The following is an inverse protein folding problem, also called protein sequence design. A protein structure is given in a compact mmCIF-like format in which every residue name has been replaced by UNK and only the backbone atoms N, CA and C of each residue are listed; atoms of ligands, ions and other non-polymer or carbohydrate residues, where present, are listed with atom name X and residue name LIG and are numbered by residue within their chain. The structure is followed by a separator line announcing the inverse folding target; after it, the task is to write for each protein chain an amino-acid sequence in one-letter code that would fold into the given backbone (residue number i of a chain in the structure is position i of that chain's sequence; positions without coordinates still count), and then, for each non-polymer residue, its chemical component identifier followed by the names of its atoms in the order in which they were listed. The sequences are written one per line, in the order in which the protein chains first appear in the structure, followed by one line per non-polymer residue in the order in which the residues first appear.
data_IF_288272284891
#
_entry.id   IF_288272284891
#
_cell.length_a   1.000
_cell.length_b   1.000
_cell.length_c   1.000
_cell.angle_alpha   90.00
_cell.angle_beta   90.00
_cell.angle_gamma   90.00
#
_symmetry.space_group_name_H-M   'P 1'
#
loop_
_entity.id
_entity.type
_entity.pdbx_description
1 polymer ?
#
# COMPACT_ATOMS: atom_id res chain seq x y z
N UNK A 1 5.46 8.05 1.77
CA UNK A 1 6.04 6.28 2.04
C UNK A 1 5.52 5.73 1.38
N UNK A 2 5.74 4.41 0.94
CA UNK A 2 4.82 3.41 0.38
C UNK A 2 5.18 2.09 1.78
N UNK A 3 4.28 1.37 2.04
CA UNK A 3 4.22 0.11 2.71
C UNK A 3 3.56 -0.91 1.89
N UNK A 4 4.52 -2.28 2.27
CA UNK A 4 4.24 -3.34 1.39
C UNK A 4 4.71 -3.05 -0.01
N UNK A 5 5.84 -2.52 -0.52
CA UNK A 5 6.37 -2.23 -1.48
C UNK A 5 6.09 -3.22 -2.72
N UNK A 6 6.72 -4.34 -2.08
CA UNK A 6 6.70 -5.95 -2.95
C UNK A 6 5.20 -6.60 -3.73
N UNK A 7 4.70 -5.99 -2.54
CA UNK A 7 2.78 -6.21 -2.41
C UNK A 7 2.29 -6.14 -3.95
N UNK A 8 1.05 -6.60 -4.29
CA UNK A 8 0.22 -6.31 -5.55
C UNK A 8 0.06 -5.23 -6.02
N UNK A 9 -0.28 -4.10 -5.16
CA UNK A 9 -0.25 -2.48 -4.92
C UNK A 9 0.75 -1.54 -4.96
N UNK A 10 1.58 -2.38 -4.13
CA UNK A 10 2.59 -1.50 -3.42
C UNK A 10 3.66 -1.32 -4.60
N UNK A 11 4.28 -2.51 -5.24
CA UNK A 11 4.78 -3.00 -6.42
C UNK A 11 4.43 -1.13 -7.65
N UNK A 12 3.08 -1.70 -7.75
CA UNK A 12 2.63 -0.82 -9.09
C UNK A 12 2.57 0.83 -8.73
N UNK A 13 2.72 1.25 -7.37
CA UNK A 13 2.74 2.46 -6.90
C UNK A 13 3.88 3.07 -7.05
N UNK A 14 5.15 1.96 -6.36
CA UNK A 14 6.15 2.20 -6.70
C UNK A 14 6.92 2.48 -8.12
N UNK A 15 6.73 1.52 -8.88
CA UNK A 15 7.25 1.76 -10.39
C UNK A 15 6.68 3.07 -10.81
N UNK A 16 5.11 3.06 -10.73
CA UNK A 16 4.63 4.87 -11.02
C UNK A 16 5.29 5.78 -10.69
N UNK A 17 5.50 6.11 -9.33
CA UNK A 17 6.24 7.30 -8.98
C UNK A 17 7.66 7.48 -9.42
N UNK A 18 8.26 6.14 -9.57
CA UNK A 18 9.75 6.56 -10.22
C UNK A 18 10.06 6.78 -11.45
N UNK A 19 8.95 5.98 -12.27
CA UNK A 19 8.65 6.89 -13.40
C UNK A 19 8.16 7.88 -14.20
N UNK A 20 7.52 8.53 -13.23
CA UNK A 20 7.03 9.85 -12.69
C UNK A 20 8.21 11.21 -12.33
N UNK A 21 9.33 10.24 -12.22
CA UNK A 21 10.68 11.44 -11.58
C UNK A 21 10.27 11.56 -10.00
N UNK A 22 9.78 11.00 -9.09
CA UNK A 22 9.70 10.93 -7.62
C UNK A 22 10.64 9.76 -6.94
N UNK A 23 11.09 10.31 -6.18
CA UNK A 23 12.07 9.43 -5.09
C UNK A 23 11.70 9.45 -3.87
N UNK A 24 10.23 7.81 -4.50
CA UNK A 24 9.49 7.12 -2.60
C UNK A 24 10.22 6.61 -1.85
N UNK A 25 9.97 7.13 -0.69
CA UNK A 25 10.29 6.19 1.12
C UNK A 25 9.16 5.24 0.68
N UNK A 26 10.28 3.51 0.94
CA UNK A 26 9.50 2.57 0.83
C UNK A 26 10.23 1.53 1.75
N UNK A 27 9.34 0.65 2.17
CA UNK A 27 9.38 0.09 3.63
C UNK A 27 8.67 -1.33 2.95
N UNK A 28 9.40 -2.64 2.72
CA UNK A 28 9.25 -4.13 2.12
C UNK A 28 9.47 -5.18 3.44
N UNK A 29 8.52 -5.91 3.75
CA UNK A 29 8.81 -7.17 5.01
C UNK A 29 9.84 -7.92 4.23
N UNK A 30 10.33 -8.01 2.76
CA UNK A 30 11.43 -8.95 2.18
C UNK A 30 12.36 -8.57 1.72
N UNK A 31 13.22 -8.98 2.09
CA UNK A 31 15.03 -9.08 1.73
C UNK A 31 15.19 -8.90 0.36
N UNK A 32 15.56 -7.68 0.07
CA UNK A 32 16.34 -8.06 -1.27
C UNK A 32 16.49 -5.90 -1.35
N UNK A 33 17.30 -6.02 -2.88
CA UNK A 33 17.85 -4.85 -3.20
C UNK A 33 16.94 -3.95 -4.02
N UNK A 34 16.09 -2.45 -3.40
CA UNK A 34 15.45 -1.64 -3.89
C UNK A 34 16.10 -1.06 -5.35
N UNK A 35 15.21 -1.31 -6.65
CA UNK A 35 15.26 -0.89 -7.71
C UNK A 35 15.52 0.70 -7.77
N UNK A 36 16.28 0.91 -8.86
CA UNK A 36 17.07 2.84 -8.39
C UNK A 36 15.68 3.78 -8.70
N UNK A 37 15.92 4.58 -7.90
CA UNK A 37 15.31 5.62 -7.48
C UNK A 37 14.33 5.68 -6.18
N UNK A 38 13.99 4.59 -5.45
CA UNK A 38 13.17 4.24 -3.99
C UNK A 38 14.49 4.78 -2.79
N UNK A 39 13.99 5.55 -2.12
CA UNK A 39 15.18 5.46 -0.90
C UNK A 39 14.30 4.34 -0.07
N UNK A 40 15.32 3.62 0.57
CA UNK A 40 14.61 2.43 1.72
C UNK A 40 14.85 3.08 2.97
N UNK A 41 13.30 2.91 3.84
CA UNK A 41 13.49 3.13 4.95
C UNK A 41 14.91 1.94 5.75
N UNK A 42 14.91 2.77 6.82
CA UNK A 42 15.97 2.35 7.44
C UNK A 42 15.53 0.78 8.37
N UNK A 43 16.68 -0.45 7.99
CA UNK A 43 16.42 -1.19 8.86
C UNK A 43 15.76 -1.16 10.21
N UNK A 44 14.99 -1.88 11.44
CA UNK A 44 14.34 -2.12 12.56
C UNK A 44 12.88 -1.08 12.46
N UNK A 45 12.24 -0.63 11.15
CA UNK A 45 11.00 -0.47 11.22
C UNK A 45 10.18 -2.13 11.44
N UNK A 46 9.86 -2.39 12.88
CA UNK A 46 8.66 -3.43 13.24
C UNK A 46 7.37 -3.42 12.93
N UNK A 47 6.81 -4.38 12.70
CA UNK A 47 5.36 -4.09 12.51
C UNK A 47 4.62 -3.93 13.81
N UNK A 48 3.56 -2.90 14.21
CA UNK A 48 3.28 -2.45 15.00
C UNK A 48 2.17 -3.66 15.71
N UNK A 49 2.72 -4.46 17.33
CA UNK A 49 1.89 -5.47 17.73
C UNK A 49 0.55 -4.62 17.55
N UNK A 50 -0.74 -5.53 17.36
CA UNK A 50 -2.24 -5.22 16.94
C UNK A 50 -2.51 -4.74 18.29
N UNK A 51 -2.32 -4.82 20.07
CA UNK A 51 -2.43 -4.23 20.28
C UNK A 51 -2.05 -2.51 20.59
N UNK A 52 -1.24 -2.58 20.12
CA UNK A 52 -0.32 -0.93 19.93
C UNK A 52 -1.24 -0.33 18.67
N UNK A 53 -1.37 -0.45 17.47
CA UNK A 53 -2.36 -0.65 16.61
C UNK A 53 -3.98 -0.11 16.87
N UNK A 54 -4.61 -1.03 17.24
CA UNK A 54 -5.66 -0.65 18.24
C UNK A 54 -5.69 0.36 19.20
N UNK A 55 -4.87 0.92 20.02
CA UNK A 55 -4.78 1.95 20.74
C UNK A 55 -4.67 3.19 20.43
N UNK A 56 -3.88 2.98 19.27
CA UNK A 56 -3.56 3.91 18.43
C UNK A 56 -5.02 4.34 17.51
N UNK A 57 -5.76 3.53 17.02
CA UNK A 57 -6.42 3.57 16.33
C UNK A 57 -8.04 4.10 16.83
N UNK A 58 -8.06 3.71 18.23
CA UNK A 58 -8.93 4.25 18.88
C UNK A 58 -8.93 6.07 19.70
N UNK A 59 -7.58 6.31 19.68
CA UNK A 59 -6.98 7.24 20.31
C UNK A 59 -7.54 8.33 18.97
N UNK A 60 -7.00 7.96 17.84
CA UNK A 60 -7.47 8.79 16.48
C UNK A 60 -9.26 8.66 15.85
N UNK A 61 -9.73 8.37 16.99
CA UNK A 61 -11.49 8.31 16.76
C UNK A 61 -12.50 7.69 16.50
N UNK A 62 -11.22 6.54 15.37
CA UNK A 62 -12.13 5.66 14.84
C UNK A 62 -13.44 4.43 15.77
N UNK A 63 -14.09 4.57 15.41
CA UNK A 63 -15.54 3.22 15.59
C UNK A 63 -14.72 1.93 16.10
N UNK A 64 -14.99 1.60 17.76
CA UNK A 64 -14.04 0.40 18.17
C UNK A 64 -14.35 -1.50 16.92
N UNK A 65 -15.52 -0.81 16.96
CA UNK A 65 -16.22 -1.92 15.70
C UNK A 65 -15.56 -1.89 14.53
N UNK A 66 -14.87 -1.10 14.23
CA UNK A 66 -14.16 -0.81 12.94
C UNK A 66 -12.55 -1.15 13.17
N UNK A 67 -11.79 -0.96 13.93
CA UNK A 67 -10.84 -1.25 14.58
C UNK A 67 -10.64 -2.85 14.75
N UNK A 68 -11.71 -3.43 15.73
CA UNK A 68 -11.40 -4.77 15.57
C UNK A 68 -11.41 -5.49 14.28
N UNK A 69 -12.44 -4.79 12.86
CA UNK A 69 -12.35 -5.72 11.65
C UNK A 69 -11.88 -5.41 11.10
N UNK A 70 -10.68 -4.38 11.18
CA UNK A 70 -9.68 -3.88 10.58
C UNK A 70 -8.17 -4.60 10.94
N UNK A 71 -8.23 -5.16 12.23
CA UNK A 71 -7.55 -6.30 12.85
C UNK A 71 -7.50 -7.12 12.66
N UNK A 72 -8.81 -7.87 12.45
CA UNK A 72 -9.04 -9.21 12.41
C UNK A 72 -9.01 -9.76 10.95
N UNK A 73 -8.96 -8.31 10.07
CA UNK A 73 -8.61 -8.85 8.42
C UNK A 73 -7.90 -8.20 8.43
N UNK A 74 -6.51 -8.12 9.25
CA UNK A 74 -5.01 -8.16 8.79
C UNK A 74 -4.73 -9.24 9.33
N UNK A 75 -4.95 -9.97 9.77
CA UNK A 75 -4.58 -11.42 10.78
C UNK A 75 -5.10 -12.39 9.93
N UNK A 76 -6.44 -13.13 9.10
CA UNK A 76 -7.12 -13.53 8.89
C UNK A 76 -6.92 -13.63 7.57
N UNK A 77 -7.34 -12.52 6.65
CA UNK A 77 -7.62 -12.29 5.30
C UNK A 77 -7.00 -13.24 4.19
N UNK A 78 -7.18 -14.34 3.42
CA UNK A 78 -5.93 -14.95 2.49
C UNK A 78 -5.93 -13.86 1.58
N UNK A 79 -4.43 -14.15 0.79
CA UNK A 79 -4.61 -13.59 -0.42
C UNK A 79 -5.20 -13.39 -1.68
N UNK A 80 -5.63 -12.54 -2.73
CA UNK A 80 -6.70 -12.85 -3.66
C UNK A 80 -5.90 -12.41 -4.33
N UNK A 81 -5.93 -13.18 -5.86
CA UNK A 81 -5.51 -13.45 -7.15
C UNK A 81 -6.92 -13.01 -7.84
N UNK A 82 -7.83 -12.81 -7.42
CA UNK A 82 -9.05 -12.79 -8.33
C UNK A 82 -9.02 -11.25 -9.21
N UNK A 83 -8.91 -11.49 -10.52
CA UNK A 83 -8.59 -10.35 -11.07
C UNK A 83 -10.19 -10.66 -11.98
N UNK A 84 -10.73 -9.52 -12.13
CA UNK A 84 -12.31 -9.44 -13.22
C UNK A 84 -12.36 -7.91 -14.12
N UNK A 85 -12.91 -8.13 -15.17
CA UNK A 85 -12.92 -7.19 -15.92
C UNK A 85 -14.73 -6.74 -16.05
N UNK A 86 -15.06 -6.06 -14.33
CA UNK A 86 -16.57 -5.85 -14.48
C UNK A 86 -16.26 -4.48 -14.47
N UNK A 87 -14.92 -3.37 -14.50
CA UNK A 87 -15.20 -2.26 -14.68
C UNK A 87 -15.22 -1.34 -16.28
N UNK A 88 -14.23 -2.22 -17.10
CA UNK A 88 -14.72 -2.69 -18.43
C UNK A 88 -16.33 -3.08 -18.64
N UNK A 89 -16.96 -4.35 -18.48
CA UNK A 89 -17.90 -4.64 -18.81
C UNK A 89 -19.20 -3.57 -18.28
N UNK A 90 -18.54 -2.63 -17.73
CA UNK A 90 -19.72 -1.77 -16.92
C UNK A 90 -19.71 -0.17 -17.50
N UNK A 91 -18.42 0.15 -17.93
CA UNK A 91 -18.24 1.40 -18.48
C UNK A 91 -17.24 2.12 -19.89
N UNK A 92 -17.05 0.32 -20.59
CA UNK A 92 -16.63 0.53 -21.76
C UNK A 92 -15.19 0.63 -21.72
N UNK A 93 -14.45 1.09 -20.42
CA UNK A 93 -12.75 1.30 -20.38
C UNK A 93 -12.59 0.60 -19.16
N UNK A 94 -11.10 0.41 -20.25
CA UNK A 94 -10.05 -0.53 -18.61
C UNK A 94 -9.79 -0.13 -17.31
N UNK A 95 -9.99 -0.44 -16.46
CA UNK A 95 -9.70 -0.16 -14.78
C UNK A 95 -8.65 0.73 -14.95
N UNK A 96 -8.29 1.47 -14.41
CA UNK A 96 -7.08 2.37 -14.10
C UNK A 96 -6.25 1.51 -13.11
N UNK A 97 -4.71 1.45 -13.29
CA UNK A 97 -3.87 0.84 -12.66
C UNK A 97 -3.48 1.62 -12.06
N UNK A 98 -3.00 1.18 -10.69
CA UNK A 98 -2.17 1.85 -9.41
C UNK A 98 -0.79 2.58 -9.94
N UNK A 99 -0.53 2.38 -10.92
CA UNK A 99 0.93 2.84 -11.48
C UNK A 99 0.39 4.13 -11.93
N UNK A 100 -0.49 4.33 -13.06
CA UNK A 100 -1.00 5.38 -13.31
C UNK A 100 -1.69 6.61 -12.43
N UNK A 101 -2.54 5.73 -11.77
CA UNK A 101 -3.16 6.49 -10.34
C UNK A 101 -2.25 7.03 -9.84
N UNK A 102 -1.02 6.54 -9.49
CA UNK A 102 0.25 7.36 -8.55
C UNK A 102 0.84 8.52 -9.51
N UNK A 103 1.53 8.22 -10.43
CA UNK A 103 1.90 8.54 -11.30
C UNK A 103 1.03 10.14 -11.42
N UNK A 104 -0.46 10.12 -11.73
CA UNK A 104 -1.39 11.27 -11.70
C UNK A 104 -1.59 12.34 -10.36
N UNK A 105 -0.68 11.45 -9.62
CA UNK A 105 -0.57 12.09 -7.86
C UNK A 105 0.75 12.41 -7.83
N UNK A 106 1.47 12.29 -8.40
CA UNK A 106 3.26 12.39 -7.56
C UNK A 106 3.49 13.63 -6.58
N UNK A 107 2.76 14.55 -7.05
CA UNK A 107 3.10 15.81 -6.06
C UNK A 107 2.80 15.62 -4.57
N UNK A 108 1.61 14.47 -4.56
CA UNK A 108 1.48 14.24 -3.03
C UNK A 108 2.21 13.64 -1.94
N UNK A 109 3.40 12.72 -2.75
CA UNK A 109 4.25 11.89 -2.44
C UNK A 109 5.10 12.81 -1.94
N UNK A 110 6.12 13.76 -2.83
CA UNK A 110 7.08 14.77 -2.75
C UNK A 110 6.99 15.39 -1.09
#
# INVERSE_FOLDING_TARGET
MVIGSTGNLGREVVEGLVAAGAAPRALSRRQGAPDGGVERVPEGVEAVPPDIARERMLADGRPPALVDALLAGAEARPASELITTTVEDLTGAPARTFARWAADRVDVFR
#
